data_IF_527033881134
#
_entry.id   IF_527033881134
#
_cell.length_a   1.000
_cell.length_b   1.000
_cell.length_c   1.000
_cell.angle_alpha   90.00
_cell.angle_beta   90.00
_cell.angle_gamma   90.00
#
_symmetry.space_group_name_H-M   'P 1'
#
loop_
_entity.id
_entity.type
_entity.pdbx_description
1 polymer ?
#
# COMPACT_ATOMS: atom_id res chain seq x y z
N UNK A 1 16.62 -10.08 3.52
CA UNK A 1 16.19 -9.34 3.07
C UNK A 1 16.17 -9.30 1.73
N UNK A 2 14.93 -9.46 0.60
CA UNK A 2 14.46 -9.46 -0.73
C UNK A 2 14.38 -7.82 -0.68
N UNK A 3 15.21 -7.16 -1.84
CA UNK A 3 14.90 -5.50 -1.67
C UNK A 3 13.64 -5.11 -2.35
N UNK A 4 12.53 -6.44 -2.60
CA UNK A 4 11.15 -5.76 -2.87
C UNK A 4 9.98 -6.22 -1.99
N UNK A 5 10.10 -6.19 -0.67
CA UNK A 5 9.62 -6.41 0.44
C UNK A 5 8.72 -5.53 0.72
N UNK A 6 9.51 -4.28 0.84
CA UNK A 6 9.05 -2.85 1.89
C UNK A 6 7.42 -2.77 2.27
N UNK A 7 6.31 -3.06 0.41
CA UNK A 7 5.27 -2.95 0.69
C UNK A 7 4.51 -3.75 1.28
N UNK A 8 4.91 -4.82 1.22
CA UNK A 8 4.41 -6.04 2.20
C UNK A 8 4.42 -5.88 3.69
N UNK A 9 5.86 -5.64 3.98
CA UNK A 9 6.85 -5.45 5.16
C UNK A 9 5.45 -4.01 6.10
N UNK A 10 5.26 -2.81 4.93
CA UNK A 10 4.23 -1.74 5.12
C UNK A 10 2.76 -1.83 5.66
N UNK A 11 2.26 -3.35 4.93
CA UNK A 11 1.03 -3.29 4.93
C UNK A 11 0.56 -4.09 6.39
N UNK A 12 1.70 -5.16 6.90
CA UNK A 12 1.84 -5.94 7.35
C UNK A 12 1.66 -5.16 9.08
N UNK A 13 2.88 -4.50 8.93
CA UNK A 13 3.37 -3.34 10.41
C UNK A 13 1.97 -2.54 10.73
N UNK A 14 1.02 -2.08 9.94
CA UNK A 14 -0.08 -1.45 10.15
C UNK A 14 -1.08 -2.04 10.46
N UNK A 15 -1.48 -3.58 9.73
CA UNK A 15 -1.89 -4.47 10.48
C UNK A 15 -1.85 -5.08 11.82
N UNK A 16 -0.54 -4.99 12.37
CA UNK A 16 -0.19 -5.59 13.35
C UNK A 16 -0.63 -4.45 14.42
N UNK A 17 -0.34 -3.45 13.93
CA UNK A 17 -0.36 -2.18 14.64
C UNK A 17 -2.09 -2.40 14.97
N UNK A 18 -2.60 -2.18 14.11
CA UNK A 18 -4.66 -1.97 13.79
C UNK A 18 -4.42 -3.26 15.14
N UNK A 19 -4.39 -4.60 14.73
CA UNK A 19 -5.06 -5.56 15.53
C UNK A 19 -3.80 -5.91 17.00
N UNK A 20 -3.22 -5.09 17.81
CA UNK A 20 -2.43 -4.92 18.61
C UNK A 20 -1.66 -5.88 18.58
N UNK A 21 -1.36 -7.22 17.66
CA UNK A 21 -0.37 -7.93 17.56
C UNK A 21 1.06 -7.76 17.91
N UNK A 22 2.56 -8.30 18.18
CA UNK A 22 3.46 -8.10 18.14
C UNK A 22 4.24 -8.55 16.79
N UNK A 23 4.95 -6.98 16.83
CA UNK A 23 5.69 -6.76 15.80
C UNK A 23 6.98 -8.29 14.77
N UNK A 24 7.31 -8.92 15.82
CA UNK A 24 8.38 -9.97 15.69
C UNK A 24 7.28 -11.21 14.52
N UNK A 25 6.16 -10.90 14.76
CA UNK A 25 5.29 -11.06 13.46
C UNK A 25 5.84 -10.99 11.91
N UNK A 26 6.01 -9.50 12.05
CA UNK A 26 6.80 -9.20 10.54
C UNK A 26 8.09 -9.52 10.46
N UNK A 27 8.34 -10.95 9.59
CA UNK A 27 9.53 -11.28 9.89
C UNK A 27 9.31 -12.02 7.96
N UNK A 28 10.58 -12.02 7.65
CA UNK A 28 10.98 -12.55 5.87
C UNK A 28 10.74 -13.74 5.93
N UNK A 29 9.99 -14.89 6.77
CA UNK A 29 9.25 -15.60 6.64
C UNK A 29 7.57 -15.77 6.40
N UNK A 30 6.76 -14.48 7.12
CA UNK A 30 6.03 -14.38 7.22
C UNK A 30 5.78 -13.69 5.88
N UNK A 31 6.40 -12.63 5.40
CA UNK A 31 6.01 -11.88 4.91
C UNK A 31 6.34 -12.11 2.78
N UNK A 32 6.90 -13.17 2.75
CA UNK A 32 7.02 -14.07 1.50
C UNK A 32 5.66 -14.44 0.97
N UNK A 33 5.20 -15.22 2.23
CA UNK A 33 3.62 -15.64 2.01
C UNK A 33 2.72 -14.37 2.03
N UNK A 34 3.02 -13.57 2.85
CA UNK A 34 2.06 -12.65 2.71
C UNK A 34 1.89 -11.32 1.35
N UNK A 35 3.16 -11.57 1.13
CA UNK A 35 3.48 -10.78 -0.34
C UNK A 35 1.91 -11.65 -1.47
N UNK A 36 2.56 -12.70 -1.57
CA UNK A 36 1.56 -13.25 -2.63
C UNK A 36 0.27 -13.26 -2.39
N UNK A 37 -0.28 -13.55 -0.95
CA UNK A 37 -1.64 -12.86 -0.89
C UNK A 37 -2.05 -11.23 -0.77
N UNK A 38 -1.33 -10.67 -0.60
CA UNK A 38 -1.66 -9.17 -0.92
C UNK A 38 -1.69 -8.57 -2.43
N UNK A 39 -0.77 -9.87 -3.33
CA UNK A 39 -0.72 -9.53 -4.67
C UNK A 39 -2.20 -10.36 -5.53
N UNK A 40 -2.52 -10.76 -4.88
CA UNK A 40 -4.18 -11.66 -5.27
C UNK A 40 -4.84 -10.65 -4.84
N UNK A 41 -5.10 -10.41 -3.68
CA UNK A 41 -6.34 -9.30 -3.07
C UNK A 41 -6.63 -8.00 -4.15
N UNK A 42 -4.89 -7.70 -4.86
CA UNK A 42 -4.85 -6.64 -5.18
C UNK A 42 -5.64 -6.68 -6.97
N UNK A 43 -5.27 -7.91 -7.04
CA UNK A 43 -5.47 -8.48 -8.48
C UNK A 43 -7.18 -8.50 -8.47
N UNK A 44 -7.75 -9.38 -7.43
CA UNK A 44 -9.05 -9.18 -7.45
C UNK A 44 -10.22 -7.50 -7.49
N UNK A 45 -9.28 -6.82 -6.40
CA UNK A 45 -9.94 -5.43 -6.65
C UNK A 45 -9.04 -4.83 -7.71
N UNK A 46 -8.68 -5.01 -8.50
CA UNK A 46 -8.35 -4.24 -9.82
C UNK A 46 -8.98 -4.92 -10.59
N UNK A 47 -9.88 -5.98 -10.97
CA UNK A 47 -10.91 -6.78 -11.89
C UNK A 47 -12.43 -6.23 -10.99
N UNK A 48 -12.09 -5.73 -10.24
CA UNK A 48 -13.69 -5.56 -9.29
C UNK A 48 -14.04 -3.99 -10.22
N UNK A 49 -15.78 -3.98 -10.95
CA UNK A 49 -15.76 -3.08 -12.32
C UNK A 49 -16.58 -1.53 -11.98
N UNK A 50 -16.75 -1.77 -10.42
CA UNK A 50 -17.14 -0.63 -9.71
C UNK A 50 -15.43 0.36 -9.48
N UNK A 51 -14.57 -0.17 -8.92
CA UNK A 51 -13.07 0.15 -8.67
C UNK A 51 -12.66 0.73 -10.17
N UNK A 52 -12.43 0.05 -10.77
CA UNK A 52 -12.20 -0.16 -12.44
C UNK A 52 -12.80 1.45 -12.95
N UNK A 53 -13.98 1.56 -12.55
CA UNK A 53 -14.97 2.86 -13.67
C UNK A 53 -14.59 3.72 -12.66
N UNK A 54 -14.26 3.83 -11.28
CA UNK A 54 -13.60 4.93 -10.41
C UNK A 54 -12.33 5.27 -10.75
N UNK A 55 -11.28 4.44 -10.76
CA UNK A 55 -10.12 4.42 -11.27
C UNK A 55 -9.98 5.21 -12.74
N UNK A 56 -10.35 4.65 -13.45
CA UNK A 56 -10.66 4.79 -14.90
C UNK A 56 -10.98 6.79 -15.25
N UNK A 57 -11.90 7.15 -14.44
CA UNK A 57 -12.75 8.25 -14.37
C UNK A 57 -12.14 9.48 -13.56
N UNK A 58 -11.16 9.19 -12.52
CA UNK A 58 -10.50 9.63 -11.83
C UNK A 58 -9.64 10.80 -12.30
N UNK A 59 -10.27 12.31 -11.70
CA UNK A 59 -9.07 13.64 -11.97
C UNK A 59 -8.63 13.94 -10.85
N UNK A 60 -7.01 13.95 -10.93
CA UNK A 60 -6.47 14.46 -10.00
C UNK A 60 -6.59 15.83 -9.31
N UNK A 61 -6.94 16.20 -8.06
CA UNK A 61 -7.27 17.68 -7.73
C UNK A 61 -6.65 18.77 -8.69
N UNK A 62 -6.95 19.71 -8.71
CA UNK A 62 -6.06 20.97 -9.19
C UNK A 62 -5.13 21.31 -8.02
N UNK A 63 -3.66 21.01 -8.00
CA UNK A 63 -2.90 20.99 -7.34
C UNK A 63 -3.09 22.54 -6.54
N UNK A 64 -2.57 23.58 -5.71
CA UNK A 64 -2.89 24.15 -5.20
C UNK A 64 -1.27 25.05 -5.52
N UNK A 65 -1.96 26.47 -6.17
CA UNK A 65 -0.47 26.73 -6.84
C UNK A 65 0.51 27.10 -6.10
N UNK A 66 1.67 26.12 -6.50
CA UNK A 66 3.12 26.18 -5.60
C UNK A 66 3.17 27.67 -5.37
N UNK A 67 3.36 28.24 -4.28
CA UNK A 67 3.75 29.36 -3.37
C UNK A 67 5.17 29.01 -3.45
N UNK A 68 5.96 29.79 -4.14
CA UNK A 68 7.63 29.33 -3.95
C UNK A 68 7.89 29.23 -2.48
N UNK A 69 8.28 29.02 -1.57
CA UNK A 69 9.09 28.96 -0.21
C UNK A 69 10.30 29.17 -0.53
N UNK A 70 10.82 30.52 -0.32
CA UNK A 70 12.13 31.51 -0.52
C UNK A 70 12.47 30.93 0.87
N UNK A 71 13.45 30.31 0.78
CA UNK A 71 14.60 29.34 1.63
C UNK A 71 15.75 30.87 2.21
N UNK A 72 16.01 31.75 1.82
CA UNK A 72 16.59 32.78 2.06
C UNK A 72 17.36 32.69 3.74
#
# INVERSE_FOLDING_TARGET
>A
MSGNDCGAYSLKFIECHLLGLDFSLVNDENIKEARHKIAFDLWEAANDAVLQSRMSTFKPPKRAPVKPVDLG
#
